data_IF_520313758029
#
_entry.id   IF_520313758029
#
_cell.length_a   1.000
_cell.length_b   1.000
_cell.length_c   1.000
_cell.angle_alpha   90.00
_cell.angle_beta   90.00
_cell.angle_gamma   90.00
#
_symmetry.space_group_name_H-M   'P 1'
#
loop_
_entity.id
_entity.type
_entity.pdbx_description
1 polymer ?
#
# COMPACT_ATOMS: atom_id res chain seq x y z
N UNK A 1 -0.38 -1.52 -26.28
CA UNK A 1 0.64 -1.26 -25.45
C UNK A 1 -0.49 -0.84 -23.81
N UNK A 2 -0.27 -1.65 -23.01
CA UNK A 2 -0.83 -1.79 -21.70
C UNK A 2 -0.63 -0.37 -21.04
N UNK A 3 -1.27 0.24 -20.46
CA UNK A 3 -1.15 1.80 -19.61
C UNK A 3 -1.86 1.99 -18.47
N UNK A 4 -1.17 2.62 -17.32
CA UNK A 4 -1.63 2.67 -16.40
C UNK A 4 -3.33 3.28 -16.43
N UNK A 5 -4.03 3.02 -15.40
CA UNK A 5 -5.33 3.44 -15.30
C UNK A 5 -5.49 3.59 -13.88
N UNK A 6 -6.29 4.66 -13.40
CA UNK A 6 -6.92 4.71 -12.20
C UNK A 6 -8.06 3.96 -12.19
N UNK A 7 -7.92 3.28 -10.65
CA UNK A 7 -9.24 2.19 -10.07
C UNK A 7 -9.49 3.44 -9.14
N UNK A 8 -9.29 4.07 -8.47
CA UNK A 8 -10.13 4.95 -7.63
C UNK A 8 -9.20 6.13 -6.80
N UNK A 9 -10.05 7.35 -6.49
CA UNK A 9 -9.51 8.52 -6.30
C UNK A 9 -10.42 9.15 -5.14
N UNK A 10 -9.58 9.66 -3.99
CA UNK A 10 -10.32 10.38 -3.48
C UNK A 10 -9.26 11.49 -2.69
N UNK A 11 -10.01 12.37 -1.62
CA UNK A 11 -9.24 13.58 -0.91
C UNK A 11 -8.02 12.77 0.06
N UNK A 12 -7.91 11.64 0.11
CA UNK A 12 -6.56 11.02 1.31
C UNK A 12 -5.45 10.40 -0.44
N UNK A 13 -6.28 9.93 -1.46
CA UNK A 13 -5.13 9.30 -1.86
C UNK A 13 -5.70 9.16 -3.62
N UNK A 14 -4.87 8.15 -3.85
CA UNK A 14 -5.27 7.78 -5.66
C UNK A 14 -4.68 6.25 -5.78
N UNK A 15 -5.72 4.98 -5.93
CA UNK A 15 -5.27 3.54 -6.52
C UNK A 15 -4.91 3.54 -8.26
N UNK A 16 -3.95 2.80 -8.31
CA UNK A 16 -3.94 2.75 -9.81
C UNK A 16 -3.72 1.21 -9.78
N UNK A 17 -4.01 1.20 -11.74
CA UNK A 17 -3.59 -0.45 -11.77
C UNK A 17 -2.60 -0.09 -12.53
N UNK A 18 -1.53 -0.39 -12.68
CA UNK A 18 0.10 -0.80 -13.40
C UNK A 18 -0.17 -1.43 -14.24
N UNK A 19 0.76 -1.80 -15.71
CA UNK A 19 1.12 -2.99 -16.73
C UNK A 19 1.88 -3.22 -16.10
N UNK A 20 2.99 -3.60 -15.55
CA UNK A 20 3.10 -4.99 -14.47
C UNK A 20 2.63 -5.63 -13.76
N UNK A 21 1.50 -5.75 -13.65
CA UNK A 21 0.57 -6.62 -12.98
C UNK A 21 0.98 -6.33 -11.25
N UNK A 22 0.97 -4.80 -10.83
CA UNK A 22 1.09 -4.75 -9.51
C UNK A 22 0.03 -3.33 -9.20
N UNK A 23 -0.59 -3.30 -8.20
CA UNK A 23 -1.55 -1.52 -7.75
C UNK A 23 -0.76 -0.62 -7.17
N UNK A 24 -0.80 0.40 -7.45
CA UNK A 24 0.02 1.76 -6.94
C UNK A 24 -0.76 2.05 -6.08
N UNK A 25 -0.57 2.40 -4.69
CA UNK A 25 -1.34 3.74 -4.03
C UNK A 25 -0.16 4.89 -3.77
N UNK A 26 -0.91 5.74 -4.07
CA UNK A 26 -0.20 7.34 -3.64
C UNK A 26 -1.33 8.13 -2.47
N UNK A 27 -0.35 8.29 -1.52
CA UNK A 27 -1.11 9.38 -0.49
C UNK A 27 -0.71 10.73 -0.81
N UNK A 28 -2.44 11.40 -0.84
CA UNK A 28 -1.69 12.73 -0.79
C UNK A 28 -1.47 13.76 0.24
N UNK A 29 -0.97 14.71 0.21
CA UNK A 29 -0.13 15.61 1.14
C UNK A 29 -1.23 16.32 2.49
N UNK A 30 -2.41 16.71 2.01
CA UNK A 30 -3.07 16.52 3.18
C UNK A 30 -3.78 16.03 4.13
N UNK A 31 -4.06 16.38 5.30
CA UNK A 31 -4.34 15.77 6.65
C UNK A 31 -5.67 14.75 6.29
N UNK A 32 -5.85 13.51 6.62
CA UNK A 32 -6.56 12.14 6.00
C UNK A 32 -7.91 12.05 6.83
N UNK A 33 -8.62 12.34 6.38
CA UNK A 33 -10.54 11.92 7.06
C UNK A 33 -10.24 10.88 7.61
N UNK A 34 -10.94 10.17 8.77
CA UNK A 34 -10.93 8.88 8.67
C UNK A 34 -11.98 8.18 7.33
N UNK A 35 -12.98 8.91 7.24
CA UNK A 35 -13.81 8.15 6.14
C UNK A 35 -13.17 8.33 4.63
N UNK A 36 -12.43 9.01 4.45
CA UNK A 36 -11.80 9.07 3.53
C UNK A 36 -10.87 8.23 2.96
N UNK A 37 -9.86 7.71 4.21
CA UNK A 37 -8.51 6.92 3.95
C UNK A 37 -9.37 5.76 4.24
N UNK A 38 -10.21 5.41 4.78
CA UNK A 38 -11.18 4.11 4.96
C UNK A 38 -11.51 3.52 3.67
N UNK A 39 -12.04 4.64 3.15
CA UNK A 39 -12.82 4.44 1.75
C UNK A 39 -11.57 3.75 0.73
N UNK A 40 -10.69 4.92 1.11
CA UNK A 40 -9.24 4.48 -0.52
C UNK A 40 -8.43 3.15 0.36
N UNK A 41 -8.79 2.79 1.08
CA UNK A 41 -8.33 1.56 1.78
C UNK A 41 -8.87 0.53 1.01
N UNK A 42 -10.12 0.38 1.59
CA UNK A 42 -11.54 -0.55 1.05
C UNK A 42 -11.71 -0.74 -0.65
N UNK A 43 -11.47 0.41 -1.38
CA UNK A 43 -11.14 -0.18 -2.60
C UNK A 43 -10.20 -0.21 -3.18
N UNK A 44 -9.22 -0.50 -2.34
CA UNK A 44 -7.48 -0.77 -2.78
C UNK A 44 -7.58 -2.56 -2.27
N UNK A 45 -8.59 -2.93 -1.19
CA UNK A 45 -9.01 -4.13 -0.75
C UNK A 45 -9.49 -4.67 -1.93
N UNK A 46 -10.53 -4.18 -3.01
CA UNK A 46 -11.28 -4.62 -3.71
C UNK A 46 -10.46 -4.99 -5.08
N UNK A 47 -9.59 -3.96 -5.65
CA UNK A 47 -8.66 -4.04 -6.68
C UNK A 47 -7.47 -5.08 -6.42
N UNK A 48 -7.49 -5.52 -5.65
CA UNK A 48 -6.25 -6.51 -5.30
C UNK A 48 -7.12 -8.09 -4.99
N UNK A 49 -8.57 -7.94 -4.51
CA UNK A 49 -9.17 -9.19 -5.00
C UNK A 49 -9.97 -9.12 -6.48
N UNK A 50 -9.98 -8.41 -7.11
CA UNK A 50 -9.87 -8.02 -8.45
C UNK A 50 -8.96 -8.52 -9.37
N UNK A 51 -7.85 -8.21 -9.03
CA UNK A 51 -6.75 -8.65 -9.75
C UNK A 51 -6.16 -9.87 -9.56
N UNK A 52 -5.65 -9.99 -8.62
CA UNK A 52 -4.99 -10.58 -8.27
C UNK A 52 -3.62 -11.10 -8.15
N UNK A 53 -2.79 -9.93 -7.90
CA UNK A 53 -2.07 -9.67 -8.50
C UNK A 53 -0.56 -9.70 -7.11
N UNK A 54 -1.20 -9.60 -6.12
CA UNK A 54 -0.62 -10.04 -4.87
C UNK A 54 0.16 -8.32 -4.47
N UNK A 55 0.88 -7.37 -5.13
CA UNK A 55 1.85 -7.00 -5.03
C UNK A 55 1.00 -5.25 -5.04
N UNK A 56 2.11 -4.75 -4.66
CA UNK A 56 1.40 -3.31 -4.47
C UNK A 56 2.78 -1.99 -3.83
N UNK A 57 2.71 -1.24 -4.60
CA UNK A 57 3.31 0.04 -4.21
C UNK A 57 3.16 1.20 -3.68
N UNK A 58 3.31 1.00 -2.64
CA UNK A 58 3.09 2.72 -2.24
C UNK A 58 3.91 3.80 -2.00
N UNK A 59 3.55 5.01 -2.03
CA UNK A 59 4.24 6.19 -2.51
C UNK A 59 3.82 6.80 -1.13
N UNK A 60 4.88 6.96 -0.03
CA UNK A 60 4.64 7.31 0.96
C UNK A 60 5.18 8.84 0.93
N UNK A 61 5.67 9.57 0.16
CA UNK A 61 6.89 10.51 -0.01
C UNK A 61 6.02 12.22 0.05
N UNK A 62 4.58 12.46 -0.50
CA UNK A 62 3.99 13.34 0.35
C UNK A 62 3.03 12.95 2.02
N UNK A 63 2.83 11.89 2.15
CA UNK A 63 2.20 11.10 3.39
C UNK A 63 2.60 11.99 4.57
N UNK A 64 1.12 12.49 5.11
CA UNK A 64 1.30 12.67 6.44
C UNK A 64 1.38 11.24 7.03
N UNK A 65 2.16 11.21 8.55
CA UNK A 65 2.45 10.35 9.48
C UNK A 65 0.89 9.52 9.54
N UNK A 66 0.98 7.82 9.49
CA UNK A 66 -0.23 7.32 10.27
C UNK A 66 -0.64 7.88 11.92
N UNK A 67 -1.77 8.13 11.34
CA UNK A 67 -1.87 8.06 12.77
C UNK A 67 -2.56 6.76 14.16
N UNK A 68 -2.15 6.43 14.86
CA UNK A 68 -2.84 5.48 15.99
C UNK A 68 -3.85 4.52 15.44
N UNK A 69 -4.65 5.44 15.39
CA UNK A 69 -5.93 4.50 15.10
C UNK A 69 -5.81 4.35 13.24
N UNK A 70 -5.44 4.44 12.82
CA UNK A 70 -5.07 4.73 11.30
C UNK A 70 -4.23 3.68 11.49
N UNK A 71 -3.05 3.21 12.01
CA UNK A 71 -2.21 2.16 12.07
C UNK A 71 -2.98 1.07 12.88
N UNK A 72 -3.75 1.08 13.61
CA UNK A 72 -4.46 0.08 14.53
C UNK A 72 -5.58 -0.68 13.71
N UNK A 73 -5.84 0.51 12.81
CA UNK A 73 -7.39 -0.34 11.77
C UNK A 73 -6.63 -1.12 10.64
N UNK A 74 -5.32 -0.34 10.18
CA UNK A 74 -4.74 -1.32 9.05
C UNK A 74 -4.76 -2.69 9.70
N UNK A 75 -3.90 -2.53 10.34
CA UNK A 75 -3.31 -4.00 11.42
C UNK A 75 -4.41 -4.73 11.90
N UNK A 76 -5.20 -4.39 12.12
CA UNK A 76 -6.74 -5.51 13.44
C UNK A 76 -7.71 -5.82 11.77
N UNK A 77 -8.03 -4.67 10.86
CA UNK A 77 -9.19 -4.56 10.04
C UNK A 77 -8.55 -4.96 8.69
N UNK A 78 -7.68 -4.38 7.98
CA UNK A 78 -7.29 -4.48 6.28
C UNK A 78 -6.85 -5.23 6.38
N UNK A 79 -5.26 -5.16 6.50
CA UNK A 79 -4.78 -6.28 6.43
C UNK A 79 -4.52 -7.63 6.44
N UNK A 80 -5.41 -7.99 7.52
CA UNK A 80 -5.80 -9.38 7.67
C UNK A 80 -6.78 -10.05 5.75
N UNK A 81 -7.92 -9.08 6.15
CA UNK A 81 -8.97 -9.27 4.80
C UNK A 81 -7.91 -9.01 3.34
N UNK A 82 -6.87 -7.99 3.25
CA UNK A 82 -6.10 -8.10 2.13
C UNK A 82 -5.21 -9.51 1.92
N UNK A 83 -4.62 -9.71 2.91
CA UNK A 83 -3.49 -11.09 2.83
C UNK A 83 -5.03 -12.11 2.53
N UNK A 84 -5.85 -12.02 2.96
CA UNK A 84 -7.00 -13.51 2.90
C UNK A 84 -7.27 -13.95 1.86
N UNK A 85 -8.10 -12.57 1.48
CA UNK A 85 -9.67 -11.99 0.57
C UNK A 85 -8.50 -11.75 -0.94
N UNK A 86 -7.44 -10.90 -1.11
CA UNK A 86 -6.53 -10.46 -2.04
C UNK A 86 -5.23 -11.16 -2.78
N UNK A 87 -5.05 -12.01 -2.08
CA UNK A 87 -3.95 -12.48 -1.79
C UNK A 87 -2.06 -11.93 -1.68
N UNK A 88 -2.83 -10.28 -0.62
CA UNK A 88 -1.53 -9.52 -0.97
C UNK A 88 -0.37 -10.49 0.00
N UNK A 89 0.63 -9.84 -0.46
CA UNK A 89 2.13 -10.97 -0.36
C UNK A 89 3.34 -9.89 -0.43
N UNK A 90 3.48 -8.85 -1.12
CA UNK A 90 4.27 -7.61 -1.29
C UNK A 90 3.93 -6.47 -0.95
N UNK A 91 4.75 -5.98 -0.64
CA UNK A 91 4.61 -4.07 -0.73
C UNK A 91 5.57 -3.67 -0.97
N UNK A 92 5.84 -2.59 -1.58
CA UNK A 92 6.98 -2.05 -1.74
C UNK A 92 6.75 -0.38 -1.23
N UNK A 93 7.51 0.04 -0.52
CA UNK A 93 7.25 1.21 -0.31
C UNK A 93 8.07 2.64 -0.51
N UNK A 94 7.89 3.55 -0.49
CA UNK A 94 8.57 4.70 -1.32
C UNK A 94 8.59 5.80 0.08
N UNK A 95 9.30 5.46 1.10
CA UNK A 95 9.99 6.05 1.93
C UNK A 95 9.56 7.70 2.42
N UNK A 96 8.71 8.40 3.34
CA UNK A 96 8.73 9.82 3.14
C UNK A 96 9.78 10.10 4.14
N UNK A 97 10.45 11.68 3.54
CA UNK A 97 11.51 11.97 4.15
C UNK A 97 11.44 12.73 5.32
N UNK A 98 10.07 12.46 5.69
CA UNK A 98 9.33 13.17 7.42
C UNK A 98 9.85 11.74 8.02
N UNK A 99 11.03 12.13 8.88
CA UNK A 99 10.88 10.73 10.13
C UNK A 99 9.90 10.16 11.35
N UNK A 100 8.78 10.99 11.18
CA UNK A 100 7.85 10.37 11.94
C UNK A 100 6.81 9.58 10.76
N UNK A 101 6.79 10.00 9.76
CA UNK A 101 6.23 9.01 8.60
C UNK A 101 6.86 7.64 8.72
N UNK A 102 8.04 7.77 8.78
CA UNK A 102 8.97 6.88 8.94
C UNK A 102 9.08 5.48 9.75
N UNK A 103 9.00 6.09 11.12
CA UNK A 103 8.40 5.37 12.47
C UNK A 103 7.60 4.41 12.17
N UNK A 104 6.46 5.56 11.70
CA UNK A 104 5.00 4.79 11.93
C UNK A 104 5.10 3.71 10.59
N UNK A 105 5.70 3.80 9.54
CA UNK A 105 5.63 2.74 8.35
C UNK A 105 6.51 1.64 9.11
N UNK A 106 7.39 2.18 9.78
CA UNK A 106 8.51 1.18 10.50
C UNK A 106 7.67 -0.33 11.49
N UNK A 107 6.88 0.55 12.22
CA UNK A 107 5.87 0.12 12.88
C UNK A 107 5.02 -1.23 12.54
N UNK A 108 4.00 -0.48 11.40
CA UNK A 108 3.16 -1.04 10.25
C UNK A 108 3.97 -2.11 9.65
N UNK A 109 5.53 -2.46 9.20
CA UNK A 109 5.60 -3.15 8.61
C UNK A 109 6.17 -4.44 9.64
N UNK A 110 6.82 -4.49 11.23
CA UNK A 110 6.60 -5.05 12.04
C UNK A 110 5.35 -5.92 12.37
N UNK A 111 4.57 -5.30 12.21
CA UNK A 111 3.20 -5.68 13.26
C UNK A 111 2.59 -6.70 11.67
N UNK A 112 2.60 -6.43 10.68
CA UNK A 112 2.67 -6.99 9.44
C UNK A 112 3.45 -8.78 9.09
N UNK A 113 4.24 -8.70 9.82
CA UNK A 113 5.13 -9.70 9.23
C UNK A 113 4.74 -11.48 9.88
N UNK A 114 3.60 -10.75 11.38
CA UNK A 114 2.66 -11.97 11.44
C UNK A 114 1.96 -12.42 10.77
N UNK A 115 1.34 -11.36 9.58
CA UNK A 115 0.57 -11.71 9.18
C UNK A 115 0.77 -12.35 8.08
N UNK A 116 1.77 -12.56 6.97
CA UNK A 116 2.29 -12.95 6.14
C UNK A 116 2.64 -12.77 4.69
N UNK A 117 2.46 -11.60 4.97
CA UNK A 117 2.85 -10.40 4.03
C UNK A 117 4.28 -9.92 4.37
N UNK A 118 5.24 -9.12 2.93
CA UNK A 118 6.22 -8.89 3.38
C UNK A 118 6.42 -6.94 2.56
N UNK A 119 6.76 -6.43 4.03
CA UNK A 119 7.36 -5.09 3.17
C UNK A 119 8.79 -4.64 3.43
N UNK A 120 9.23 -4.27 1.99
CA UNK A 120 10.28 -3.62 2.16
C UNK A 120 9.92 -2.01 1.68
N UNK A 121 11.40 -1.59 2.32
CA UNK A 121 11.06 0.24 2.26
C UNK A 121 12.25 0.66 1.24
N UNK A 122 11.96 1.73 0.66
CA UNK A 122 13.06 2.31 -0.63
C UNK A 122 13.50 3.55 -0.29
N UNK A 123 14.26 4.27 -1.28
CA UNK A 123 14.73 5.79 -1.07
C UNK A 123 14.32 5.73 -2.47
N UNK A 124 13.99 5.32 -3.49
CA UNK A 124 13.41 5.59 -4.45
C UNK A 124 12.63 4.94 -5.13
N UNK A 125 11.90 5.19 -6.05
CA UNK A 125 10.82 4.34 -6.62
C UNK A 125 11.27 3.48 -7.79
N UNK A 126 12.33 4.07 -8.70
CA UNK A 126 13.07 2.77 -9.46
C UNK A 126 13.51 1.45 -8.51
N UNK A 127 14.01 1.36 -7.37
CA UNK A 127 14.29 0.48 -6.40
C UNK A 127 12.95 -0.27 -6.23
N UNK A 128 12.51 0.17 -5.34
CA UNK A 128 11.05 -0.10 -5.19
C UNK A 128 10.34 -0.83 -6.27
N UNK A 129 10.62 -0.81 -7.61
CA UNK A 129 9.77 -1.36 -8.32
C UNK A 129 10.51 -2.28 -9.20
N UNK A 130 11.79 -2.32 -9.30
CA UNK A 130 12.71 -3.13 -9.38
C UNK A 130 12.65 -4.66 -8.68
N UNK A 131 12.38 -4.04 -7.43
CA UNK A 131 12.59 -5.14 -5.82
C UNK A 131 10.92 -5.55 -6.57
N UNK A 132 9.75 -5.72 -6.52
CA UNK A 132 8.45 -5.52 -6.47
C UNK A 132 7.91 -6.49 -7.54
N UNK A 133 8.70 -5.83 -9.31
CA UNK A 133 8.82 -7.02 -10.44
C UNK A 133 8.77 -7.76 -10.65
N UNK A 134 10.42 -8.21 -9.44
CA UNK A 134 10.87 -9.61 -9.13
C UNK A 134 10.55 -10.26 -8.29
N UNK A 135 9.60 -9.62 -7.43
CA UNK A 135 9.14 -10.73 -6.76
C UNK A 135 8.08 -11.89 -7.10
N UNK A 136 7.70 -12.88 -6.88
CA UNK A 136 7.15 -13.71 -7.10
C UNK A 136 5.95 -14.49 -6.29
N UNK A 137 4.61 -14.09 -6.99
CA UNK A 137 3.74 -14.67 -5.91
C UNK A 137 3.83 -15.72 -5.69
N UNK A 138 3.79 -16.87 -4.71
CA UNK A 138 3.49 -18.41 -4.42
C UNK A 138 1.84 -18.29 -4.29
N UNK A 139 1.36 -19.27 -5.56
CA UNK A 139 0.44 -19.86 -6.07
C UNK A 139 -0.55 -20.91 -5.00
#
# INVERSE_FOLDING_TARGET
MASRSIYFENAAGRVWEEPLNYLRLDYHAAPREEVAFRALLTHLLQALVRRGWGKLLIDQRKMAPYSDAERAWLVDEWLPRAIREGGYRYGAVVLSENPFARVSMTRLAMASRELGNTYKTFGSEDEALDWLTQAVVAR
#
